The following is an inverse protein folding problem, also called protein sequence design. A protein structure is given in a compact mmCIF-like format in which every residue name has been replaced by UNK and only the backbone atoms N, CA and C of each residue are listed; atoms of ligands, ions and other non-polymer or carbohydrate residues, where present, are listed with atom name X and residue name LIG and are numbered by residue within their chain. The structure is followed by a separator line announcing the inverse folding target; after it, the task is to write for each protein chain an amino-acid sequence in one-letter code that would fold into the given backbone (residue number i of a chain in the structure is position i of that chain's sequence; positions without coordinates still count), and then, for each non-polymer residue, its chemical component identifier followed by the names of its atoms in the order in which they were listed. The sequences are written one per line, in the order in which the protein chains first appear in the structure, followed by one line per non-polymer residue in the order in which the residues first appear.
data_IF_246307652410
#
_entry.id   IF_246307652410
#
_cell.length_a   1.000
_cell.length_b   1.000
_cell.length_c   1.000
_cell.angle_alpha   90.00
_cell.angle_beta   90.00
_cell.angle_gamma   90.00
#
_symmetry.space_group_name_H-M   'P 1'
#
loop_
_entity.id
_entity.type
_entity.pdbx_description
1 polymer ?
#
# COMPACT_ATOMS: atom_id res chain seq x y z
N UNK A 1 0.47 15.40 1.67
CA UNK A 1 0.59 14.73 0.42
C UNK A 1 1.95 14.89 0.46
N UNK A 2 2.52 15.43 0.26
CA UNK A 2 4.26 15.42 0.94
C UNK A 2 4.96 14.44 1.89
N UNK A 3 3.83 14.62 3.46
CA UNK A 3 4.27 13.64 3.96
C UNK A 3 4.04 11.93 4.44
N UNK A 4 3.02 11.55 2.89
CA UNK A 4 2.57 10.34 2.35
C UNK A 4 3.78 9.88 1.38
N UNK A 5 3.90 10.87 0.47
CA UNK A 5 5.20 10.65 -0.11
C UNK A 5 6.58 10.24 0.04
N UNK A 6 7.14 11.16 1.17
CA UNK A 6 7.83 10.82 2.08
C UNK A 6 7.87 9.75 3.08
N UNK A 7 6.76 9.29 3.96
CA UNK A 7 6.46 8.01 4.39
C UNK A 7 6.72 6.63 3.71
N UNK A 8 5.90 6.67 2.76
CA UNK A 8 6.03 5.36 1.30
C UNK A 8 7.32 5.49 0.57
N UNK A 9 8.64 6.63 0.64
CA UNK A 9 9.50 6.71 -0.03
C UNK A 9 10.83 5.89 1.04
N UNK A 10 10.10 6.47 2.39
CA UNK A 10 11.11 5.68 3.63
C UNK A 10 10.69 4.26 3.58
N UNK A 11 9.75 3.93 4.11
CA UNK A 11 9.09 2.47 4.29
C UNK A 11 9.37 1.25 2.92
N UNK A 12 9.31 2.19 1.74
CA UNK A 12 9.98 1.25 0.74
C UNK A 12 10.89 1.40 -0.10
N UNK A 13 12.04 2.12 0.63
CA UNK A 13 13.38 2.50 0.64
C UNK A 13 13.24 3.03 -1.33
N UNK A 14 12.66 3.65 -1.34
CA UNK A 14 12.73 4.17 -2.73
C UNK A 14 12.65 6.12 -2.74
N UNK A 15 13.27 7.08 -3.66
CA UNK A 15 13.73 8.13 -3.28
C UNK A 15 11.90 8.90 -3.53
N UNK A 16 11.46 9.84 -2.71
CA UNK A 16 10.60 10.61 -2.61
C UNK A 16 10.41 11.15 -4.35
N UNK A 17 11.04 11.33 -5.61
CA UNK A 17 10.76 11.67 -6.58
C UNK A 17 10.48 10.70 -7.70
N UNK A 18 10.48 9.03 -6.89
CA UNK A 18 10.08 7.55 -7.24
C UNK A 18 9.04 7.36 -7.03
N UNK A 19 8.25 8.44 -6.00
CA UNK A 19 6.82 7.16 -5.77
C UNK A 19 6.15 8.26 -6.59
N UNK A 20 5.06 8.04 -7.23
CA UNK A 20 3.88 8.30 -8.11
C UNK A 20 2.69 8.82 -6.84
N UNK A 21 1.87 9.49 -7.58
CA UNK A 21 0.56 10.27 -6.89
C UNK A 21 -0.03 9.13 -6.20
N UNK A 22 -0.27 7.85 -7.56
CA UNK A 22 -1.47 6.66 -7.53
C UNK A 22 -0.83 6.12 -6.05
N UNK A 23 0.36 5.83 -6.00
CA UNK A 23 1.14 5.15 -5.15
C UNK A 23 0.87 5.78 -3.57
N UNK A 24 0.41 6.76 -3.54
CA UNK A 24 0.56 7.35 -2.05
C UNK A 24 -1.30 7.58 -1.99
N UNK A 25 -2.24 7.33 -2.69
CA UNK A 25 -3.60 7.89 -2.84
C UNK A 25 -3.82 6.22 -2.45
N UNK A 26 -2.61 5.02 -3.11
CA UNK A 26 -3.65 3.51 -2.51
C UNK A 26 -2.97 3.37 -0.92
N UNK A 27 -2.17 3.74 -0.68
CA UNK A 27 -1.77 3.84 1.02
C UNK A 27 -2.86 4.71 2.33
N UNK A 28 -2.86 5.96 1.19
CA UNK A 28 -3.98 6.80 1.72
C UNK A 28 -5.59 5.75 2.29
N UNK A 29 -5.83 5.48 0.93
CA UNK A 29 -7.60 4.44 1.49
C UNK A 29 -7.09 3.45 2.01
N UNK A 30 -6.27 2.91 2.30
CA UNK A 30 -5.97 1.77 2.84
C UNK A 30 -5.90 1.95 4.11
N UNK A 31 -5.34 3.03 4.84
CA UNK A 31 -4.98 3.92 6.19
C UNK A 31 -6.36 4.17 6.66
N UNK A 32 -7.12 4.48 5.69
CA UNK A 32 -8.13 4.92 6.14
C UNK A 32 -9.50 4.13 6.21
N UNK A 33 -9.80 3.16 5.71
CA UNK A 33 -10.38 1.44 5.88
C UNK A 33 -10.00 1.48 7.41
N UNK A 34 -9.19 0.78 7.52
CA UNK A 34 -8.05 0.18 9.08
C UNK A 34 -8.36 1.17 9.70
N UNK A 35 -8.01 2.64 10.00
CA UNK A 35 -7.84 3.87 10.83
C UNK A 35 -9.36 4.11 11.17
N UNK A 36 -10.76 3.92 10.74
CA UNK A 36 -11.68 4.27 10.39
C UNK A 36 -12.68 3.07 11.37
N UNK A 37 -11.44 1.75 10.97
CA UNK A 37 -12.26 0.80 11.74
C UNK A 37 -13.58 0.08 10.66
N UNK A 38 -13.42 0.54 9.40
CA UNK A 38 -14.12 -0.22 8.54
C UNK A 38 -14.27 -1.42 8.04
N UNK A 39 -12.86 -1.96 7.95
CA UNK A 39 -12.19 -2.61 7.37
C UNK A 39 -11.43 -4.19 8.54
N UNK A 40 -11.48 -5.19 8.98
CA UNK A 40 -10.25 -6.03 9.49
C UNK A 40 -8.95 -6.19 9.24
N UNK A 41 -9.81 -6.04 7.83
CA UNK A 41 -8.27 -6.33 7.09
C UNK A 41 -8.31 -5.38 5.46
N UNK A 42 -7.10 -5.20 4.98
CA UNK A 42 -6.88 -4.22 3.10
C UNK A 42 -6.01 -5.75 2.48
N UNK A 43 -6.84 -5.62 1.14
CA UNK A 43 -5.61 -6.41 0.28
C UNK A 43 -5.30 -5.26 -0.60
N UNK A 44 -4.50 -5.21 -1.07
CA UNK A 44 -3.88 -3.90 -2.44
C UNK A 44 -4.27 -4.74 -3.68
N UNK A 45 -4.53 -4.17 -4.18
CA UNK A 45 -3.91 -5.17 -5.55
C UNK A 45 -4.51 -3.72 -6.77
N UNK A 46 -2.30 -4.53 -7.24
CA UNK A 46 -2.13 -3.92 -8.31
C UNK A 46 -1.19 -4.76 -8.96
N UNK A 47 -0.76 -4.00 -10.27
CA UNK A 47 0.53 -4.54 -10.78
C UNK A 47 1.56 -4.34 -10.74
N UNK A 48 1.93 -2.69 -9.94
CA UNK A 48 3.01 -2.37 -9.82
C UNK A 48 3.56 -3.41 -8.27
N UNK A 49 4.27 -4.07 -8.27
CA UNK A 49 4.58 -4.92 -7.21
C UNK A 49 5.58 -3.74 -5.64
N UNK A 50 6.20 -2.62 -6.72
CA UNK A 50 6.94 -1.63 -5.68
C UNK A 50 6.38 -0.79 -4.73
N UNK A 51 5.45 -0.43 -5.43
CA UNK A 51 3.86 0.52 -4.70
C UNK A 51 3.39 -0.88 -3.76
N UNK A 52 2.93 -1.79 -3.98
CA UNK A 52 2.25 -2.75 -3.47
C UNK A 52 3.05 -3.17 -2.36
N UNK A 53 3.83 -3.30 -2.18
CA UNK A 53 4.67 -3.68 -1.35
C UNK A 53 5.48 -2.19 -0.18
N UNK A 54 5.32 -1.44 -0.86
CA UNK A 54 5.64 0.16 -0.38
C UNK A 54 4.38 0.18 0.59
N UNK A 55 3.82 0.35 -0.22
CA UNK A 55 1.77 0.21 1.10
C UNK A 55 1.79 -0.78 2.24
N UNK A 56 2.10 -1.81 1.95
CA UNK A 56 1.89 -2.82 3.15
C UNK A 56 3.17 -2.29 4.16
N UNK A 57 4.57 -1.96 3.93
CA UNK A 57 5.50 -1.49 4.90
C UNK A 57 4.70 -0.19 5.74
N UNK A 58 4.49 0.80 4.92
CA UNK A 58 3.98 1.90 5.22
C UNK A 58 2.75 1.57 6.14
N UNK A 59 1.84 1.20 6.06
CA UNK A 59 0.83 0.60 6.92
C UNK A 59 0.94 -0.15 7.98
N UNK A 60 1.75 -1.19 8.14
CA UNK A 60 2.64 -1.98 8.86
C UNK A 60 3.25 -1.18 9.73
N UNK A 61 4.24 -0.10 9.86
CA UNK A 61 5.07 1.25 10.42
C UNK A 61 3.67 1.57 11.21
N UNK A 62 2.72 1.64 11.21
CA UNK A 62 1.92 2.57 11.83
C UNK A 62 0.71 1.37 12.88
N UNK A 63 1.45 0.08 12.80
CA UNK A 63 0.73 -0.40 14.29
C UNK A 63 -0.42 -1.47 13.36
N UNK A 64 -0.56 -1.79 12.44
CA UNK A 64 -1.58 -2.33 11.15
C UNK A 64 -0.66 -3.57 10.69
N UNK A 65 -0.06 -4.59 11.29
CA UNK A 65 0.08 -5.34 11.13
C UNK A 65 -0.27 -6.95 11.25
N UNK A 66 -0.33 -7.53 9.88
CA UNK A 66 -1.49 -8.55 9.70
C UNK A 66 -2.78 -8.11 9.32
N UNK A 67 -3.31 -6.77 8.90
CA UNK A 67 -4.04 -6.32 8.50
C UNK A 67 -4.10 -5.66 7.09
N UNK A 68 -2.89 -5.71 6.51
CA UNK A 68 -2.63 -5.48 5.33
C UNK A 68 -2.13 -6.13 4.27
N UNK A 69 -2.21 -6.74 2.75
CA UNK A 69 -1.71 -7.20 1.85
C UNK A 69 -1.55 -7.03 0.93
N UNK A 70 -0.49 -7.00 0.34
CA UNK A 70 -0.49 -7.24 -1.36
C UNK A 70 -0.83 -8.32 -2.14
N UNK A 71 -1.11 -8.07 -3.16
CA UNK A 71 -1.61 -9.04 -4.25
C UNK A 71 -1.15 -8.44 -5.72
N UNK A 72 -0.32 -9.49 -6.52
CA UNK A 72 -0.16 -8.77 -7.76
C UNK A 72 -1.31 -8.59 -9.12
N UNK A 73 -1.61 -8.11 -9.29
CA UNK A 73 -2.75 -8.09 -10.53
C UNK A 73 -2.64 -8.62 -11.35
N UNK A 74 -1.34 -9.42 -12.10
CA UNK A 74 -1.04 -10.25 -12.96
C UNK A 74 -1.40 -11.64 -12.43
N UNK A 75 -0.99 -11.85 -10.66
CA UNK A 75 -1.21 -13.19 -10.38
C UNK A 75 -2.90 -13.44 -9.66
N UNK A 76 -3.32 -12.35 -9.61
CA UNK A 76 -4.57 -12.77 -9.42
C UNK A 76 -5.57 -12.73 -10.85
N UNK A 77 -4.84 -12.53 -11.85
CA UNK A 77 -5.90 -12.44 -13.33
C UNK A 77 -5.57 -14.39 -13.83
N UNK A 78 -4.13 -14.71 -13.07
CA UNK A 78 -3.96 -16.21 -13.38
C UNK A 78 -4.98 -17.27 -12.55
N UNK A 79 -5.06 -16.58 -10.97
CA UNK A 79 -6.51 -17.59 -10.39
C UNK A 79 -7.42 -17.64 -10.60
N UNK A 80 -8.27 -16.59 -11.46
CA UNK A 80 -9.51 -16.49 -11.61
C UNK A 80 -10.04 -16.92 -13.20
N UNK A 81 -9.07 -16.74 -14.07
CA UNK A 81 -9.11 -17.36 -15.49
C UNK A 81 -8.74 -18.79 -15.17
#
# INVERSE_FOLDING_TARGET
MDSVRRFIAQASNRSEDQIEKADTALAGVAMQLLDSSNAASVTVVTTDTDAGKGVVRAIEAQGFEGQIEFKNGFDLIEEIT
#
